data_IF_587801277376
#
_entry.id   IF_587801277376
#
_cell.length_a   1.000
_cell.length_b   1.000
_cell.length_c   1.000
_cell.angle_alpha   90.00
_cell.angle_beta   90.00
_cell.angle_gamma   90.00
#
_symmetry.space_group_name_H-M   'P 1'
#
loop_
_entity.id
_entity.type
_entity.pdbx_description
1 polymer ?
#
# COMPACT_ATOMS: atom_id res chain seq x y z
N UNK A 1 23.93 -8.02 43.88
CA UNK A 1 23.21 -7.04 42.27
C UNK A 1 24.04 -7.75 41.21
N UNK A 2 23.14 -8.61 40.53
CA UNK A 2 24.13 -9.15 38.75
C UNK A 2 22.86 -9.18 38.30
N UNK A 3 22.49 -8.13 37.01
CA UNK A 3 21.53 -7.43 36.93
C UNK A 3 21.84 -8.79 34.90
N UNK A 4 20.79 -9.73 34.58
CA UNK A 4 21.03 -10.05 33.91
C UNK A 4 19.62 -9.76 32.72
N UNK A 5 19.90 -8.35 31.95
CA UNK A 5 19.21 -8.40 30.81
C UNK A 5 18.90 -9.15 30.12
N UNK A 6 17.89 -10.02 29.68
CA UNK A 6 17.76 -11.26 28.63
C UNK A 6 17.40 -10.35 27.05
N UNK A 7 17.94 -9.74 26.39
CA UNK A 7 18.30 -10.04 24.69
C UNK A 7 16.89 -9.40 24.27
N UNK A 8 17.42 -8.37 24.09
CA UNK A 8 16.39 -7.75 22.99
C UNK A 8 16.95 -8.78 21.62
N UNK A 9 16.25 -9.53 21.28
CA UNK A 9 15.86 -10.04 19.52
C UNK A 9 15.73 -8.95 18.93
N UNK A 10 16.78 -8.02 18.47
CA UNK A 10 16.52 -7.48 17.30
C UNK A 10 16.36 -7.92 15.78
N UNK A 11 14.93 -8.26 15.53
CA UNK A 11 14.90 -9.15 14.37
C UNK A 11 15.00 -7.63 13.44
N UNK A 12 16.31 -7.58 12.88
CA UNK A 12 16.85 -6.85 11.69
C UNK A 12 16.26 -7.99 10.68
N UNK A 13 15.21 -6.98 10.17
CA UNK A 13 14.12 -7.29 8.90
C UNK A 13 15.48 -6.30 7.88
N UNK A 14 16.44 -6.85 7.28
CA UNK A 14 16.88 -6.39 6.16
C UNK A 14 15.95 -5.94 5.39
N UNK A 15 15.48 -5.08 4.97
CA UNK A 15 14.62 -4.61 3.89
C UNK A 15 15.59 -4.26 2.66
N UNK A 16 16.41 -5.03 2.86
CA UNK A 16 16.83 -5.41 0.95
C UNK A 16 15.82 -4.84 -0.42
N UNK A 17 14.96 -3.92 0.28
CA UNK A 17 14.65 -3.57 -1.11
C UNK A 17 15.53 -3.13 -2.13
N UNK A 18 16.06 -3.78 -2.87
CA UNK A 18 16.74 -3.37 -4.66
C UNK A 18 16.24 -1.94 -4.97
N UNK A 19 17.47 -1.64 -4.83
CA UNK A 19 17.95 0.52 -5.60
C UNK A 19 17.81 -0.30 -6.98
N UNK A 20 15.94 -0.16 -7.80
CA UNK A 20 15.66 0.45 -8.58
C UNK A 20 15.10 2.01 -8.69
N UNK A 21 16.61 2.59 -8.62
CA UNK A 21 17.01 4.22 -9.04
C UNK A 21 16.60 3.82 -10.47
N UNK A 22 15.58 4.52 -10.71
CA UNK A 22 14.87 4.23 -12.14
C UNK A 22 15.93 5.55 -12.32
N UNK A 23 17.38 5.83 -13.30
CA UNK A 23 17.96 6.93 -14.07
C UNK A 23 17.54 6.72 -15.20
N UNK A 24 16.35 7.80 -15.51
CA UNK A 24 16.02 8.18 -16.72
C UNK A 24 16.36 9.29 -16.50
N UNK A 25 17.34 9.70 -17.46
CA UNK A 25 18.04 10.86 -18.00
C UNK A 25 17.06 12.20 -18.13
N UNK A 26 18.21 13.26 -18.49
CA UNK A 26 18.13 14.62 -18.68
C UNK A 26 17.33 14.97 -19.59
N UNK A 27 15.83 15.59 -19.43
CA UNK A 27 15.13 16.17 -20.54
C UNK A 27 14.31 16.93 -20.26
N UNK A 28 14.02 18.14 -20.29
CA UNK A 28 13.28 19.11 -20.20
C UNK A 28 11.73 18.61 -20.79
N UNK A 29 11.11 18.18 -20.11
CA UNK A 29 9.55 17.70 -20.01
C UNK A 29 8.93 16.24 -19.78
N UNK A 30 9.64 16.27 -18.22
CA UNK A 30 8.95 15.00 -17.19
C UNK A 30 7.01 15.90 -17.27
N UNK A 31 6.55 15.14 -17.91
CA UNK A 31 5.39 15.47 -17.79
C UNK A 31 4.82 16.03 -16.32
N UNK A 32 3.12 16.77 -15.74
CA UNK A 32 3.60 16.89 -14.78
C UNK A 32 2.70 16.12 -13.98
N UNK A 33 1.96 15.28 -14.96
CA UNK A 33 2.06 13.95 -14.13
C UNK A 33 2.82 12.99 -13.54
N UNK A 34 4.00 12.56 -14.32
CA UNK A 34 5.30 11.79 -14.19
C UNK A 34 5.48 12.55 -12.61
N UNK A 35 5.59 13.76 -12.68
CA UNK A 35 6.07 14.37 -11.53
C UNK A 35 5.22 14.62 -10.45
N UNK A 36 4.19 14.21 -10.57
CA UNK A 36 2.76 14.10 -9.33
C UNK A 36 2.85 12.61 -8.83
N UNK A 37 3.20 11.58 -9.81
CA UNK A 37 3.10 10.06 -9.31
C UNK A 37 4.62 9.83 -8.50
N UNK A 38 5.46 10.57 -8.87
CA UNK A 38 7.25 10.50 -8.16
C UNK A 38 7.14 11.11 -7.07
N UNK A 39 6.12 12.36 -6.61
CA UNK A 39 6.07 13.34 -5.68
C UNK A 39 4.71 12.30 -4.98
N UNK A 40 4.11 11.64 -5.13
CA UNK A 40 3.21 10.89 -4.18
C UNK A 40 3.72 10.05 -2.94
N UNK A 41 2.96 9.78 -1.68
CA UNK A 41 3.69 9.75 -0.55
C UNK A 41 4.10 8.43 -0.60
N UNK A 42 2.59 7.74 -1.58
CA UNK A 42 2.25 6.08 -1.69
C UNK A 42 3.45 5.57 -2.82
N UNK A 43 4.22 6.61 -3.14
CA UNK A 43 4.99 5.46 -4.49
C UNK A 43 5.37 4.26 -4.04
N UNK A 44 5.54 3.87 -2.95
CA UNK A 44 6.44 2.63 -2.24
C UNK A 44 5.28 1.41 -2.51
N UNK A 45 4.62 2.17 -2.30
CA UNK A 45 3.05 1.13 -2.48
C UNK A 45 2.14 0.26 -3.90
N UNK A 46 2.60 1.35 -4.87
CA UNK A 46 2.52 1.42 -6.37
C UNK A 46 2.60 0.03 -6.75
N UNK A 47 3.93 -1.05 -6.55
CA UNK A 47 3.88 -2.54 -6.81
C UNK A 47 4.08 -3.30 -5.53
N UNK A 48 3.11 -3.93 -5.66
CA UNK A 48 3.32 -4.71 -4.14
C UNK A 48 3.06 -6.65 -4.53
N UNK A 49 4.53 -7.06 -3.92
CA UNK A 49 3.81 -8.18 -4.23
C UNK A 49 3.20 -9.11 -3.40
N UNK A 50 2.63 -10.36 -3.90
CA UNK A 50 1.30 -11.12 -3.14
C UNK A 50 1.62 -12.44 -4.26
N UNK A 51 2.19 -13.34 -2.93
CA UNK A 51 2.20 -14.65 -3.48
C UNK A 51 3.14 -15.36 -4.63
N UNK A 52 4.33 -14.30 -5.16
CA UNK A 52 4.87 -13.95 -6.15
C UNK A 52 4.31 -13.68 -7.14
N UNK A 53 3.53 -12.57 -7.64
CA UNK A 53 2.80 -11.75 -8.63
C UNK A 53 2.59 -10.45 -8.05
N UNK A 54 3.18 -9.62 -8.60
CA UNK A 54 3.53 -8.11 -8.94
C UNK A 54 1.94 -7.41 -8.88
N UNK A 55 1.28 -6.79 -8.09
CA UNK A 55 0.17 -6.13 -7.95
C UNK A 55 0.70 -4.83 -8.42
N UNK A 56 -0.04 -4.27 -9.20
CA UNK A 56 0.15 -2.65 -9.89
C UNK A 56 -1.33 -1.74 -9.02
N UNK A 57 -1.09 -0.89 -8.31
CA UNK A 57 -1.84 -0.22 -7.77
C UNK A 57 -1.76 1.39 -8.17
N UNK A 58 -0.79 1.69 -8.98
CA UNK A 58 -0.42 3.07 -9.13
C UNK A 58 -1.46 3.72 -9.87
N UNK A 59 -2.14 3.57 -10.73
CA UNK A 59 -3.54 4.16 -11.21
C UNK A 59 -4.64 4.49 -9.84
N UNK A 60 -4.57 3.51 -8.76
CA UNK A 60 -5.40 3.58 -7.76
C UNK A 60 -4.99 4.24 -6.71
N UNK A 61 -3.58 4.27 -6.79
CA UNK A 61 -2.93 5.13 -5.69
C UNK A 61 -2.85 6.54 -6.09
N UNK A 62 -2.58 7.12 -7.34
CA UNK A 62 -2.72 8.03 -8.10
C UNK A 62 -4.17 8.72 -8.52
N UNK A 63 -5.07 8.52 -8.04
CA UNK A 63 -6.51 8.89 -7.49
C UNK A 63 -6.17 10.15 -6.22
N UNK A 64 -7.56 11.49 -6.48
CA UNK A 64 -7.39 12.23 -5.18
C UNK A 64 -8.60 11.88 -4.46
N UNK A 65 -8.89 11.02 -4.86
CA UNK A 65 -10.33 10.05 -3.66
C UNK A 65 -10.10 8.71 -4.34
N UNK A 66 -10.22 7.84 -2.51
CA UNK A 66 -10.32 6.83 -2.55
C UNK A 66 -10.74 6.56 -1.46
N UNK A 67 -12.11 5.07 -1.47
CA UNK A 67 -12.31 4.47 -0.18
C UNK A 67 -11.54 3.37 0.11
N UNK A 68 -11.45 3.18 1.62
CA UNK A 68 -11.24 1.88 1.83
C UNK A 68 -11.58 0.36 1.41
N UNK A 69 -12.89 0.81 1.34
CA UNK A 69 -14.24 -0.08 -0.03
C UNK A 69 -13.31 -0.08 -0.82
N UNK A 70 -13.32 1.04 -2.18
CA UNK A 70 -12.81 0.94 -3.50
C UNK A 70 -11.30 0.36 -3.31
N UNK A 71 -10.64 0.34 -2.19
CA UNK A 71 -8.98 -0.10 -2.66
C UNK A 71 -9.37 -1.51 -2.67
N UNK A 72 -9.77 -2.24 -1.97
CA UNK A 72 -10.83 -3.75 -1.60
C UNK A 72 -10.97 -4.39 -2.72
N UNK A 73 -11.86 -3.86 -3.42
CA UNK A 73 -11.96 -3.86 -5.32
C UNK A 73 -11.16 -3.83 -5.76
N UNK A 74 -10.41 -2.94 -5.56
CA UNK A 74 -9.30 -3.17 -6.42
C UNK A 74 -8.64 -4.01 -6.46
N UNK A 75 -7.69 -4.24 -4.88
CA UNK A 75 -7.01 -5.39 -4.49
C UNK A 75 -8.01 -6.54 -5.19
N UNK A 76 -8.90 -6.87 -4.83
CA UNK A 76 -9.87 -7.90 -5.50
C UNK A 76 -9.68 -8.56 -6.87
N UNK A 77 -9.74 -7.23 -7.90
CA UNK A 77 -9.78 -7.13 -9.33
C UNK A 77 -8.09 -7.88 -9.30
N UNK A 78 -7.64 -7.27 -8.70
CA UNK A 78 -5.84 -7.76 -9.07
C UNK A 78 -5.15 -8.85 -8.85
N UNK A 79 -5.91 -8.78 -7.66
CA UNK A 79 -5.48 -10.78 -7.30
C UNK A 79 -6.42 -12.06 -8.21
N UNK A 80 -7.42 -11.32 -8.86
CA UNK A 80 -8.19 -12.04 -9.62
C UNK A 80 -7.45 -12.09 -11.62
N UNK A 81 -7.16 -10.86 -11.56
CA UNK A 81 -6.59 -10.44 -12.93
C UNK A 81 -5.33 -12.08 -13.09
N UNK A 82 -4.13 -11.88 -11.81
CA UNK A 82 -3.42 -12.74 -11.58
C UNK A 82 -3.77 -14.14 -11.44
N UNK A 83 -5.04 -14.66 -11.34
CA UNK A 83 -5.40 -15.78 -11.17
C UNK A 83 -5.23 -16.26 -9.63
N UNK A 84 -5.07 -15.25 -8.96
CA UNK A 84 -4.99 -15.44 -7.40
C UNK A 84 -6.67 -15.58 -7.00
N UNK A 85 -7.01 -16.61 -6.00
CA UNK A 85 -8.20 -16.49 -5.58
C UNK A 85 -8.14 -15.38 -4.69
N UNK A 86 -9.32 -14.26 -4.56
CA UNK A 86 -9.11 -12.58 -3.49
C UNK A 86 -9.71 -13.59 -2.17
N UNK A 87 -10.78 -14.61 -2.13
CA UNK A 87 -11.46 -15.19 -0.93
C UNK A 87 -10.38 -15.78 0.16
N UNK A 88 -8.86 -16.02 -0.90
CA UNK A 88 -7.96 -16.49 0.38
C UNK A 88 -7.48 -15.33 1.34
N UNK A 89 -7.50 -13.93 0.32
CA UNK A 89 -6.58 -13.15 1.15
C UNK A 89 -7.26 -12.01 2.13
N UNK A 90 -6.81 -11.27 2.79
CA UNK A 90 -7.04 -10.19 3.68
C UNK A 90 -6.16 -9.05 3.32
N UNK A 91 -6.74 -7.59 3.94
CA UNK A 91 -6.01 -6.99 3.67
C UNK A 91 -6.17 -5.64 4.81
N UNK A 92 -5.10 -5.19 5.07
CA UNK A 92 -4.92 -3.74 6.22
C UNK A 92 -4.69 -2.82 5.76
N UNK A 93 -5.22 -1.94 6.05
CA UNK A 93 -4.79 -0.39 5.56
C UNK A 93 -4.76 0.62 6.78
N UNK A 94 -4.14 1.70 6.74
CA UNK A 94 -3.91 2.19 7.65
C UNK A 94 -3.47 3.83 7.41
N UNK A 95 -4.07 4.78 6.85
CA UNK A 95 -3.67 5.58 5.73
C UNK A 95 -3.76 7.07 7.15
N UNK A 96 -2.37 7.75 6.98
CA UNK A 96 -2.51 9.23 8.32
C UNK A 96 -2.73 10.10 6.97
N UNK A 97 -3.79 10.97 7.17
CA UNK A 97 -4.19 11.76 6.92
C UNK A 97 -3.39 13.05 7.32
N UNK A 98 -3.60 14.28 5.88
CA UNK A 98 -2.40 15.52 6.04
C UNK A 98 -2.91 16.07 7.50
N UNK A 99 -4.02 16.00 7.52
CA UNK A 99 -4.69 17.03 8.67
C UNK A 99 -4.65 16.71 10.02
N UNK A 100 -3.78 15.08 10.38
CA UNK A 100 -3.25 14.62 11.48
C UNK A 100 -4.33 13.45 11.94
N UNK A 101 -5.62 13.32 11.10
CA UNK A 101 -6.50 12.48 11.14
C UNK A 101 -5.56 10.70 10.91
N UNK A 102 -6.72 10.08 11.11
CA UNK A 102 -6.24 8.69 10.63
C UNK A 102 -7.33 7.78 10.25
N UNK A 103 -7.87 6.82 8.96
CA UNK A 103 -8.51 6.49 8.40
C UNK A 103 -7.80 4.82 8.72
N UNK A 104 -8.32 3.96 9.21
CA UNK A 104 -7.94 2.76 9.14
C UNK A 104 -9.01 1.88 8.48
N UNK A 105 -8.59 0.51 7.89
CA UNK A 105 -9.08 -0.64 7.16
C UNK A 105 -8.40 -2.10 7.29
N UNK A 106 -9.28 -2.92 7.41
CA UNK A 106 -8.92 -4.10 7.45
C UNK A 106 -10.29 -5.26 7.18
N UNK A 107 -9.83 -6.22 6.28
CA UNK A 107 -11.03 -7.11 6.34
C UNK A 107 -10.69 -8.61 4.92
N UNK A 108 -11.74 -9.13 4.79
CA UNK A 108 -11.37 -10.27 3.60
C UNK A 108 -11.59 -9.49 2.26
N UNK A 109 -10.38 -9.71 1.61
CA UNK A 109 -10.42 -9.23 0.28
C UNK A 109 -11.99 -9.33 -0.95
N UNK A 110 -12.01 -10.52 -0.62
CA UNK A 110 -13.50 -10.98 -1.04
C UNK A 110 -14.68 -11.29 0.18
N UNK A 111 -15.55 -10.22 -0.55
CA UNK A 111 -16.83 -10.19 0.88
C UNK A 111 -16.73 -9.53 1.76
N UNK A 112 -15.20 -8.60 1.75
CA UNK A 112 -15.08 -7.40 3.08
C UNK A 112 -16.33 -6.54 3.29
N UNK A 113 -17.30 -7.06 4.53
CA UNK A 113 -18.35 -5.62 4.96
C UNK A 113 -17.20 -4.65 5.40
N UNK A 114 -17.18 -3.77 4.26
CA UNK A 114 -16.39 -2.80 4.40
C UNK A 114 -17.79 -1.50 4.26
N UNK A 115 -18.79 -2.08 4.94
CA UNK A 115 -20.34 -0.93 5.14
C UNK A 115 -19.71 -0.07 5.83
N UNK A 116 -18.74 -0.35 6.91
CA UNK A 116 -18.47 0.91 8.46
C UNK A 116 -16.98 1.33 7.91
N UNK A 117 -16.49 1.37 7.07
CA UNK A 117 -14.99 2.10 6.32
C UNK A 117 -15.34 2.87 5.50
N UNK A 118 -16.01 3.75 5.63
CA UNK A 118 -16.66 4.55 3.99
C UNK A 118 -15.76 5.62 4.18
N UNK A 119 -14.70 6.44 5.72
CA UNK A 119 -14.10 7.79 5.36
C UNK A 119 -13.35 7.48 3.90
N UNK A 120 -13.45 8.46 2.83
CA UNK A 120 -12.72 9.00 2.04
C UNK A 120 -11.38 9.25 2.58
N UNK A 121 -10.01 9.19 1.42
CA UNK A 121 -8.55 9.78 2.14
C UNK A 121 -8.47 10.32 0.62
N UNK A 122 -7.33 10.68 0.17
CA UNK A 122 -6.83 11.37 -0.60
C UNK A 122 -5.27 10.38 -0.85
N UNK A 123 -5.00 9.45 -1.78
CA UNK A 123 -3.69 9.03 -1.78
C UNK A 123 -2.72 9.72 -2.80
N UNK A 124 -2.97 10.94 -3.05
CA UNK A 124 -1.88 11.45 -3.25
C UNK A 124 -1.46 12.67 -2.24
N UNK A 125 -1.89 12.53 -1.34
CA UNK A 125 -1.81 13.60 -0.45
C UNK A 125 -1.53 12.85 0.95
N UNK A 126 -2.27 12.17 1.52
CA UNK A 126 -2.30 11.21 2.82
C UNK A 126 -1.13 9.77 2.60
N UNK A 127 -0.83 9.16 3.36
CA UNK A 127 0.35 8.76 3.45
C UNK A 127 -0.29 6.90 4.23
N UNK A 128 -0.07 6.21 2.92
CA UNK A 128 -0.42 4.96 3.31
C UNK A 128 0.72 4.50 4.55
N UNK A 129 0.61 4.43 6.08
CA UNK A 129 1.47 3.72 7.29
C UNK A 129 1.86 2.19 7.12
N UNK A 130 0.32 1.98 6.32
CA UNK A 130 -0.14 0.28 6.66
C UNK A 130 -0.71 0.35 5.58
N UNK A 131 -0.18 -0.89 4.59
CA UNK A 131 -0.70 -1.10 3.53
C UNK A 131 -0.20 -3.13 3.50
N UNK A 132 -1.17 -3.35 4.22
CA UNK A 132 -0.79 -5.06 3.50
C UNK A 132 -2.25 -6.11 3.34
N UNK A 133 -1.36 -7.07 2.00
CA UNK A 133 -2.09 -8.17 1.56
C UNK A 133 -1.42 -9.39 2.07
N UNK A 134 -1.93 -10.14 2.51
CA UNK A 134 -1.89 -11.41 3.34
C UNK A 134 -3.03 -12.47 2.89
N UNK A 135 -2.21 -13.88 2.82
CA UNK A 135 -2.89 -14.85 2.77
C UNK A 135 -3.09 -15.33 3.97
N UNK A 136 -4.71 -15.84 4.04
CA UNK A 136 -5.30 -16.20 5.33
C UNK A 136 -4.65 -17.35 6.25
#
# INVERSE_FOLDING_TARGET
MKNSVLLKSLIAVTVMTTATGSALYVGNGITHEAKAQQENPNVGHFHKEVDGHTLDFTDTLSKTNLTPKGLAEEISKKLSDNGLNPEDYSFEIKVKLKNGGTVSGSGKVAGANLSNQTSPFNPTQDTLEVFTIEKK
#
